data_IF_109695150441
#
_entry.id   IF_109695150441
#
_cell.length_a   1.000
_cell.length_b   1.000
_cell.length_c   1.000
_cell.angle_alpha   90.00
_cell.angle_beta   90.00
_cell.angle_gamma   90.00
#
_symmetry.space_group_name_H-M   'P 1'
#
loop_
_entity.id
_entity.type
_entity.pdbx_description
1 polymer ?
#
# COMPACT_ATOMS: atom_id res chain seq x y z
N UNK A 1 -2.84 -16.09 -16.87
CA UNK A 1 -3.41 -14.94 -16.43
C UNK A 1 -2.69 -14.61 -15.12
N UNK A 2 -2.93 -13.27 -15.20
CA UNK A 2 -1.83 -12.19 -14.58
C UNK A 2 -2.87 -11.95 -12.76
N UNK A 3 -1.91 -12.45 -11.88
CA UNK A 3 -2.38 -12.78 -10.86
C UNK A 3 -2.00 -10.77 -10.08
N UNK A 4 -2.91 -10.48 -9.54
CA UNK A 4 -2.92 -9.13 -8.93
C UNK A 4 -2.39 -9.25 -7.37
N UNK A 5 -1.54 -8.16 -7.06
CA UNK A 5 -0.32 -7.99 -6.19
C UNK A 5 -0.71 -6.47 -5.54
N UNK A 6 -0.81 -6.76 -4.03
CA UNK A 6 -1.25 -5.39 -3.12
C UNK A 6 -0.17 -5.59 -1.99
N UNK A 7 0.75 -4.52 -2.13
CA UNK A 7 1.88 -4.16 -1.81
C UNK A 7 1.48 -3.23 -0.48
N UNK A 8 1.49 -2.88 0.52
CA UNK A 8 1.07 -1.50 1.12
C UNK A 8 2.71 -1.38 1.80
N UNK A 9 3.08 -0.15 1.48
CA UNK A 9 4.49 0.47 1.92
C UNK A 9 4.23 1.35 3.28
N UNK A 10 5.05 0.86 4.17
CA UNK A 10 4.75 1.65 5.56
C UNK A 10 6.47 2.11 5.89
N UNK A 11 6.81 2.57 7.18
CA UNK A 11 7.80 2.87 7.82
C UNK A 11 7.48 3.31 9.15
N UNK A 12 8.78 3.17 9.93
CA UNK A 12 8.95 2.66 11.71
C UNK A 12 8.10 4.17 12.34
N UNK A 13 7.99 5.19 11.58
CA UNK A 13 7.71 5.98 12.47
C UNK A 13 6.58 6.66 11.87
N UNK A 14 5.84 6.53 11.54
CA UNK A 14 4.53 6.33 10.85
C UNK A 14 3.17 6.10 11.45
N UNK A 15 2.62 7.25 12.44
CA UNK A 15 1.47 6.55 13.18
C UNK A 15 0.65 5.95 11.87
N UNK A 16 0.28 7.04 10.80
CA UNK A 16 -0.42 6.93 9.65
C UNK A 16 -0.82 5.20 9.01
N UNK A 17 0.72 4.79 9.23
CA UNK A 17 0.32 3.77 8.74
C UNK A 17 -0.09 2.47 9.58
N UNK A 18 -0.14 2.67 10.56
CA UNK A 18 -0.92 1.72 11.75
C UNK A 18 -2.51 1.85 11.49
N UNK A 19 -3.30 3.04 11.17
CA UNK A 19 -3.95 3.23 10.81
C UNK A 19 -4.29 2.44 9.63
N UNK A 20 -3.66 2.75 8.42
CA UNK A 20 -3.59 1.92 7.50
C UNK A 20 -3.90 0.49 7.24
N UNK A 21 -2.76 -0.02 8.14
CA UNK A 21 -2.68 -1.62 8.32
C UNK A 21 -4.03 -1.91 9.55
N UNK A 22 -4.55 -1.62 10.02
CA UNK A 22 -5.67 -1.59 10.80
C UNK A 22 -6.86 -1.71 9.41
N UNK A 23 -7.08 -0.84 8.73
CA UNK A 23 -7.96 -0.65 7.60
C UNK A 23 -8.12 -1.90 6.81
N UNK A 24 -6.82 -2.06 6.32
CA UNK A 24 -6.54 -3.15 5.85
C UNK A 24 -6.27 -4.56 5.92
N UNK A 25 -6.51 -4.59 7.18
CA UNK A 25 -6.47 -5.98 7.86
C UNK A 25 -7.32 -6.76 7.61
N UNK A 26 -6.96 -7.93 6.93
CA UNK A 26 -7.94 -9.27 6.72
C UNK A 26 -7.48 -9.37 5.07
N UNK A 27 -7.05 -8.31 4.89
CA UNK A 27 -7.02 -8.40 3.18
C UNK A 27 -6.07 -9.15 2.61
N UNK A 28 -5.64 -9.63 1.34
CA UNK A 28 -4.56 -10.02 1.25
C UNK A 28 -3.78 -9.80 0.41
N UNK A 29 -2.25 -9.28 1.54
CA UNK A 29 -1.75 -8.02 1.11
C UNK A 29 -0.22 -8.51 1.93
N UNK A 30 0.90 -7.44 1.11
CA UNK A 30 2.39 -7.89 1.65
C UNK A 30 2.33 -6.33 2.18
N UNK A 31 3.02 -6.32 3.30
CA UNK A 31 3.30 -5.25 4.35
C UNK A 31 4.66 -4.95 3.89
N UNK A 32 5.03 -4.01 3.12
CA UNK A 32 6.45 -3.57 3.01
C UNK A 32 7.05 -2.61 3.70
N UNK A 33 8.19 -2.43 4.74
CA UNK A 33 8.57 -1.65 4.94
C UNK A 33 9.99 -0.63 4.26
N UNK A 34 9.33 0.56 4.00
CA UNK A 34 9.67 0.93 2.62
C UNK A 34 11.57 1.41 2.97
N UNK A 35 11.92 1.84 4.63
CA UNK A 35 13.17 2.15 4.79
C UNK A 35 14.25 0.83 4.50
N UNK A 36 13.43 -0.68 4.93
CA UNK A 36 14.18 -1.33 4.76
C UNK A 36 14.07 -2.18 3.10
N UNK A 37 13.58 -1.62 2.16
CA UNK A 37 13.08 -2.23 1.07
C UNK A 37 13.73 -1.03 0.19
N UNK A 38 14.50 -0.19 -0.10
CA UNK A 38 14.82 1.14 -0.65
C UNK A 38 14.40 0.83 -2.30
N UNK A 39 15.21 0.19 -2.44
CA UNK A 39 14.95 -0.27 -4.22
C UNK A 39 13.34 -0.72 -5.02
N UNK A 40 12.59 -1.49 -3.92
CA UNK A 40 11.55 -1.67 -4.35
C UNK A 40 10.63 -0.30 -3.77
N UNK A 41 11.20 0.69 -2.99
CA UNK A 41 9.69 1.75 -3.08
C UNK A 41 10.37 2.58 -4.10
N UNK A 42 11.84 2.33 -4.82
CA UNK A 42 12.01 3.32 -5.68
C UNK A 42 11.54 2.98 -6.59
N UNK A 43 11.38 1.55 -6.70
CA UNK A 43 11.02 1.37 -8.42
C UNK A 43 8.86 1.40 -8.46
N UNK A 44 8.61 1.76 -7.35
CA UNK A 44 7.08 1.62 -7.46
C UNK A 44 6.97 3.63 -7.26
N UNK A 45 7.93 4.53 -6.96
CA UNK A 45 7.84 5.55 -7.07
C UNK A 45 6.99 6.02 -5.78
N UNK A 46 7.70 5.44 -4.58
CA UNK A 46 6.85 5.58 -3.17
C UNK A 46 8.16 6.69 -2.63
N UNK A 47 7.12 7.70 -2.77
CA UNK A 47 7.94 9.15 -1.92
C UNK A 47 7.16 9.34 -0.54
N UNK A 48 6.07 8.50 -0.10
CA UNK A 48 5.31 8.76 1.19
C UNK A 48 4.71 7.17 1.72
N UNK A 49 4.59 7.15 3.11
CA UNK A 49 3.98 6.06 3.52
C UNK A 49 2.89 6.80 4.51
N UNK A 50 1.53 5.88 4.85
CA UNK A 50 1.49 4.33 4.18
C UNK A 50 1.50 5.01 2.85
N UNK A 51 1.39 3.90 1.60
CA UNK A 51 1.28 3.91 0.20
C UNK A 51 0.55 3.03 0.01
N UNK A 52 -0.63 2.46 -0.57
CA UNK A 52 -0.99 1.03 -1.01
C UNK A 52 -0.94 1.20 -2.65
N UNK A 53 -0.16 -0.23 -3.02
CA UNK A 53 0.21 -0.66 -4.26
C UNK A 53 -0.46 -1.84 -4.53
N UNK A 54 -1.26 -1.45 -5.78
CA UNK A 54 -2.12 -2.85 -6.58
C UNK A 54 -1.45 -2.78 -7.79
N UNK A 55 -1.09 -4.02 -8.39
CA UNK A 55 -0.64 -4.19 -9.57
C UNK A 55 -1.22 -5.37 -10.12
N UNK A 56 -1.29 -5.67 -11.21
CA UNK A 56 -1.27 -6.99 -12.27
C UNK A 56 -0.42 -7.01 -12.76
N UNK A 57 0.59 -6.29 -12.94
CA UNK A 57 1.39 -6.78 -13.91
C UNK A 57 1.47 -5.48 -15.27
N UNK A 58 0.56 -5.55 -15.75
CA UNK A 58 0.42 -4.62 -16.62
C UNK A 58 -0.22 -3.02 -16.20
N UNK A 59 -1.04 -2.80 -14.91
CA UNK A 59 -1.48 -1.83 -14.71
C UNK A 59 -1.04 -1.55 -12.84
N UNK A 60 -1.29 -0.78 -12.86
CA UNK A 60 -0.99 -0.40 -11.67
C UNK A 60 -1.70 0.84 -11.09
N UNK A 61 -2.06 1.17 -9.88
CA UNK A 61 -2.68 1.65 -9.02
C UNK A 61 -2.07 2.09 -7.42
N UNK A 62 -1.81 3.33 -7.56
CA UNK A 62 -1.34 3.83 -6.04
C UNK A 62 -2.02 4.58 -5.41
N UNK A 63 -2.36 4.24 -3.91
CA UNK A 63 -3.20 5.03 -2.88
C UNK A 63 -2.33 5.67 -2.21
N UNK A 64 -1.98 7.03 -2.10
CA UNK A 64 -1.07 7.63 -1.49
C UNK A 64 -1.62 8.70 -0.49
N UNK A 65 -0.93 7.84 1.27
CA UNK A 65 -1.53 8.47 2.69
C UNK A 65 -2.60 7.85 2.91
N UNK A 66 -3.10 7.57 4.31
CA UNK A 66 -4.21 6.83 4.69
C UNK A 66 -5.48 7.74 4.41
N UNK A 67 -5.67 8.88 3.77
CA UNK A 67 -6.92 9.22 3.28
C UNK A 67 -7.51 8.54 2.08
N UNK A 68 -6.33 8.77 0.96
CA UNK A 68 -6.81 7.29 0.20
C UNK A 68 -6.97 6.10 0.00
N UNK A 69 -6.01 5.52 1.09
CA UNK A 69 -6.19 4.42 1.60
C UNK A 69 -7.89 3.99 2.13
N UNK A 70 -8.12 5.01 2.92
CA UNK A 70 -9.24 4.95 3.49
C UNK A 70 -10.38 4.90 2.47
N UNK A 71 -10.56 6.01 1.19
CA UNK A 71 -11.06 5.90 0.29
C UNK A 71 -11.19 4.80 -0.42
N UNK A 72 -10.42 3.85 -1.23
CA UNK A 72 -10.14 2.48 -1.35
C UNK A 72 -10.99 1.62 -0.42
N UNK A 73 -11.11 1.68 0.77
CA UNK A 73 -11.40 0.60 1.52
C UNK A 73 -13.04 0.48 1.15
N UNK A 74 -13.29 2.35 1.66
CA UNK A 74 -14.78 2.32 1.77
C UNK A 74 -15.24 2.16 0.26
N UNK A 75 -14.81 2.15 -1.09
CA UNK A 75 -15.35 2.27 -2.16
C UNK A 75 -15.16 1.05 -3.03
N UNK A 76 -14.04 0.19 -2.65
CA UNK A 76 -13.59 -1.13 -3.25
C UNK A 76 -13.48 -2.47 -2.06
N UNK A 77 -14.01 -2.53 -0.76
CA UNK A 77 -13.77 -2.87 0.11
C UNK A 77 -15.11 -3.61 0.73
N UNK A 78 -16.06 -2.42 0.49
CA UNK A 78 -17.13 -2.18 1.36
C UNK A 78 -18.42 -3.05 0.90
#
# INVERSE_FOLDING_TARGET
PVETHKYLFTTNTCPNCRMAKKMLEGEDLEIIDAEKNPDMARQFGIMQAPTLVITDGEHLKKYVNASNIQKYVDEELD
#
